data_IF_064733341649
#
_entry.id   IF_064733341649
#
_cell.length_a   1.000
_cell.length_b   1.000
_cell.length_c   1.000
_cell.angle_alpha   90.00
_cell.angle_beta   90.00
_cell.angle_gamma   90.00
#
_symmetry.space_group_name_H-M   'P 1'
#
loop_
_entity.id
_entity.type
_entity.pdbx_description
1 polymer ?
#
# COMPACT_ATOMS: atom_id res chain seq x y z
N UNK A 1 36.76 7.46 -12.15
CA UNK A 1 36.59 8.78 -11.61
C UNK A 1 35.24 8.39 -11.81
N UNK A 2 33.85 7.75 -12.67
CA UNK A 2 33.02 8.46 -12.46
C UNK A 2 31.84 7.31 -11.36
N UNK A 3 32.71 6.03 -10.50
CA UNK A 3 32.76 5.25 -9.52
C UNK A 3 32.69 6.49 -8.09
N UNK A 4 33.70 7.30 -8.20
CA UNK A 4 34.54 8.16 -7.10
C UNK A 4 33.32 9.18 -7.11
N UNK A 5 33.02 10.31 -8.33
CA UNK A 5 32.16 11.10 -7.96
C UNK A 5 30.55 10.45 -7.74
N UNK A 6 30.00 9.24 -8.05
CA UNK A 6 28.78 8.91 -7.58
C UNK A 6 28.72 8.70 -6.09
N UNK A 7 30.07 8.01 -5.62
CA UNK A 7 30.44 8.03 -4.59
C UNK A 7 30.11 9.06 -3.42
N UNK A 8 30.72 10.04 -3.94
CA UNK A 8 30.86 11.72 -3.26
C UNK A 8 29.50 12.31 -3.17
N UNK A 9 28.76 11.85 -4.42
CA UNK A 9 27.64 12.60 -4.33
C UNK A 9 26.59 11.68 -3.52
N UNK A 10 26.92 10.58 -2.75
CA UNK A 10 26.22 9.87 -1.67
C UNK A 10 26.61 10.09 -0.43
N UNK A 11 27.46 10.73 -0.32
CA UNK A 11 28.02 10.96 0.96
C UNK A 11 27.83 12.52 1.06
N UNK A 12 27.54 13.41 0.20
CA UNK A 12 27.34 14.71 0.34
C UNK A 12 25.94 14.58 0.62
N UNK A 13 24.83 13.89 -0.05
CA UNK A 13 23.42 13.64 0.07
C UNK A 13 23.46 13.38 1.76
N UNK A 14 24.56 12.43 2.30
CA UNK A 14 24.61 12.04 4.05
C UNK A 14 24.35 13.31 4.54
N UNK A 15 25.20 13.84 4.32
CA UNK A 15 25.32 14.93 4.85
C UNK A 15 24.31 16.25 5.05
N UNK A 16 23.98 16.40 4.13
CA UNK A 16 22.90 17.53 3.68
C UNK A 16 21.80 17.42 4.31
N UNK A 17 21.08 16.10 4.84
CA UNK A 17 20.16 15.42 6.01
C UNK A 17 20.08 14.85 6.84
N UNK A 18 21.30 14.94 7.34
CA UNK A 18 21.86 14.07 8.69
C UNK A 18 20.77 13.85 9.82
N UNK A 19 20.67 14.97 10.04
CA UNK A 19 19.74 14.89 11.27
C UNK A 19 18.27 14.96 11.26
N UNK A 20 17.92 14.72 10.42
CA UNK A 20 16.62 15.03 10.30
C UNK A 20 15.58 13.43 10.04
N UNK A 21 16.67 12.52 10.07
CA UNK A 21 15.89 11.21 9.10
C UNK A 21 16.67 9.64 9.87
N UNK A 22 18.14 9.93 10.27
CA UNK A 22 19.28 8.77 10.10
C UNK A 22 19.93 8.61 11.74
N UNK A 23 20.00 7.91 12.53
CA UNK A 23 20.98 7.87 13.38
C UNK A 23 22.22 7.26 12.34
N UNK A 24 23.78 8.09 12.70
CA UNK A 24 24.81 7.41 11.56
C UNK A 24 25.51 6.14 12.50
N UNK A 25 25.21 6.14 13.82
CA UNK A 25 25.50 5.00 14.48
C UNK A 25 24.83 4.02 14.05
N UNK A 26 23.69 4.20 13.87
CA UNK A 26 22.90 2.67 13.11
C UNK A 26 23.88 1.79 11.49
N UNK A 27 24.39 2.72 10.91
CA UNK A 27 24.36 2.62 9.64
C UNK A 27 25.85 2.35 9.87
N UNK A 28 26.73 2.48 10.16
CA UNK A 28 28.12 2.25 11.13
C UNK A 28 28.14 1.12 11.60
N UNK A 29 26.97 0.50 12.62
CA UNK A 29 27.24 -0.45 12.93
C UNK A 29 27.34 -1.70 12.22
N UNK A 30 25.71 -1.46 11.24
CA UNK A 30 25.47 -2.04 10.08
C UNK A 30 26.85 -2.90 9.11
N UNK A 31 27.58 -1.02 8.70
CA UNK A 31 29.22 -1.17 8.35
C UNK A 31 29.48 -2.30 8.95
N UNK A 32 30.32 -1.74 9.86
CA UNK A 32 31.08 -2.45 10.78
C UNK A 32 30.96 -4.49 10.60
N UNK A 33 29.93 -4.54 10.62
CA UNK A 33 29.31 -5.98 10.85
C UNK A 33 28.90 -6.66 9.40
N UNK A 34 29.02 -5.86 8.49
CA UNK A 34 29.02 -6.65 7.13
C UNK A 34 30.83 -6.60 6.66
N UNK A 35 31.20 -5.93 7.30
CA UNK A 35 32.88 -6.05 6.90
C UNK A 35 33.63 -6.96 7.65
N UNK A 36 33.28 -6.79 8.85
CA UNK A 36 33.75 -8.16 9.72
C UNK A 36 33.00 -9.38 9.19
N UNK A 37 32.03 -9.72 9.01
CA UNK A 37 31.51 -11.08 9.02
C UNK A 37 32.25 -11.51 7.02
N UNK A 38 32.54 -10.62 6.70
CA UNK A 38 32.53 -10.63 5.15
C UNK A 38 31.13 -10.70 4.22
N UNK A 39 30.25 -10.83 4.95
CA UNK A 39 28.76 -10.74 4.29
C UNK A 39 28.77 -10.05 2.93
N UNK A 40 28.00 -10.99 2.17
CA UNK A 40 28.20 -10.19 0.71
C UNK A 40 27.13 -9.72 0.27
N UNK A 41 26.59 -8.36 0.46
CA UNK A 41 25.22 -7.26 0.65
C UNK A 41 25.54 -6.99 -1.11
N UNK A 42 24.90 -7.61 -1.89
CA UNK A 42 24.52 -7.66 -3.04
C UNK A 42 22.94 -6.91 -3.48
N UNK A 43 22.47 -5.68 -3.77
CA UNK A 43 21.61 -5.57 -3.49
C UNK A 43 21.58 -4.19 -4.65
N UNK A 44 20.96 -4.55 -6.13
CA UNK A 44 21.10 -3.95 -6.99
C UNK A 44 20.17 -2.65 -6.89
N UNK A 45 20.81 -1.18 -6.98
CA UNK A 45 19.92 0.23 -7.51
C UNK A 45 18.45 0.16 -8.60
N UNK A 46 18.45 -0.94 -8.95
CA UNK A 46 16.98 -1.50 -9.74
C UNK A 46 16.55 -2.21 -8.78
N UNK A 47 16.67 -3.03 -8.09
CA UNK A 47 15.56 -3.93 -7.07
C UNK A 47 15.15 -3.13 -6.18
N UNK A 48 16.19 -2.03 -5.38
CA UNK A 48 16.22 -1.07 -4.62
C UNK A 48 15.30 -0.42 -4.91
N UNK A 49 14.92 0.34 -6.29
CA UNK A 49 14.22 1.51 -6.88
C UNK A 49 12.62 0.39 -6.82
N UNK A 50 12.55 -0.56 -7.34
CA UNK A 50 11.33 -1.48 -7.41
C UNK A 50 10.24 -1.00 -6.40
N UNK A 51 11.35 -1.99 -5.41
CA UNK A 51 10.86 -2.03 -3.68
C UNK A 51 10.27 -0.78 -3.41
N UNK A 52 10.77 0.57 -3.63
CA UNK A 52 10.69 1.68 -3.42
C UNK A 52 9.11 2.36 -3.97
N UNK A 53 9.56 2.27 -5.39
CA UNK A 53 7.88 2.34 -6.42
C UNK A 53 7.13 1.93 -6.02
N UNK A 54 6.84 -0.18 -5.80
CA UNK A 54 5.68 -0.75 -5.04
C UNK A 54 5.12 -0.16 -3.97
N UNK A 55 6.36 0.25 -2.95
CA UNK A 55 5.81 1.29 -1.70
C UNK A 55 4.64 2.35 -1.82
N UNK A 56 5.67 3.60 -2.44
CA UNK A 56 4.89 4.96 -2.87
C UNK A 56 3.38 4.49 -3.76
N UNK A 57 3.25 3.35 -4.44
CA UNK A 57 2.37 3.17 -5.07
C UNK A 57 1.16 2.37 -4.22
N UNK A 58 1.34 1.92 -3.43
CA UNK A 58 0.52 1.55 -2.30
C UNK A 58 0.14 2.65 -1.13
N UNK A 59 0.76 3.54 -1.08
CA UNK A 59 0.50 4.36 -0.45
C UNK A 59 -0.04 5.41 -0.83
N UNK A 60 -0.43 5.52 -2.02
CA UNK A 60 -1.06 7.00 -2.64
C UNK A 60 -2.83 6.26 -3.17
N UNK A 61 -3.12 5.58 -2.42
CA UNK A 61 -4.65 4.70 -3.08
C UNK A 61 -5.24 4.77 -1.47
N UNK A 62 -5.46 5.95 -0.38
CA UNK A 62 -6.12 5.82 0.50
C UNK A 62 -7.51 5.74 0.77
N UNK A 63 -8.15 5.70 -0.25
CA UNK A 63 -9.48 5.75 -1.08
C UNK A 63 -9.64 4.15 -0.86
N UNK A 64 -8.55 3.31 -1.72
CA UNK A 64 -9.01 1.88 -0.98
C UNK A 64 -8.85 1.24 0.14
N UNK A 65 -7.95 1.93 0.50
CA UNK A 65 -7.73 1.44 2.50
C UNK A 65 -9.35 1.53 3.35
N UNK A 66 -9.19 3.05 2.97
CA UNK A 66 -10.82 4.09 3.73
C UNK A 66 -11.62 2.71 2.96
N UNK A 67 -12.34 2.46 2.11
CA UNK A 67 -13.13 1.86 1.60
C UNK A 67 -13.15 0.29 2.17
N UNK A 68 -12.36 -0.46 2.73
CA UNK A 68 -12.26 -1.46 3.50
C UNK A 68 -12.00 -1.51 4.77
N UNK A 69 -11.60 -0.72 5.32
CA UNK A 69 -11.02 -0.35 6.64
C UNK A 69 -9.72 -1.15 6.52
N UNK A 70 -8.64 -1.35 5.69
CA UNK A 70 -7.55 -1.53 5.88
C UNK A 70 -6.50 -0.86 5.98
N UNK A 71 -5.44 -1.28 6.98
CA UNK A 71 -4.67 -0.33 7.52
C UNK A 71 -3.08 -0.35 6.51
N UNK A 72 -2.48 0.11 6.02
CA UNK A 72 -1.83 0.20 4.97
C UNK A 72 -0.23 -0.40 5.47
N UNK A 73 0.28 -1.25 4.66
CA UNK A 73 1.61 -2.15 5.20
C UNK A 73 2.53 -1.09 5.49
N UNK A 74 2.79 -1.09 7.47
CA UNK A 74 4.47 -0.44 7.20
C UNK A 74 5.58 -0.78 7.27
N UNK A 75 5.59 -2.51 7.91
CA UNK A 75 6.17 -3.40 7.64
C UNK A 75 5.85 -4.64 6.68
N UNK A 76 7.20 -4.94 6.25
CA UNK A 76 7.29 -6.33 4.85
C UNK A 76 6.45 -7.23 5.07
N UNK A 77 6.35 -7.93 6.68
CA UNK A 77 5.47 -8.67 7.05
C UNK A 77 3.87 -8.98 6.64
N UNK A 78 3.72 -7.59 6.98
CA UNK A 78 2.29 -6.77 6.64
C UNK A 78 1.68 -7.25 5.57
N UNK A 79 2.64 -7.40 4.28
CA UNK A 79 1.97 -7.01 2.99
C UNK A 79 1.42 -8.38 2.78
N UNK A 80 1.69 -9.79 3.47
CA UNK A 80 1.19 -10.92 3.41
C UNK A 80 -0.41 -10.80 3.95
N UNK A 81 -0.56 -10.21 4.65
CA UNK A 81 -2.43 -9.64 5.50
C UNK A 81 -2.81 -9.04 4.25
N UNK A 82 -2.27 -7.76 4.01
CA UNK A 82 -2.95 -7.21 3.06
C UNK A 82 -3.23 -7.64 1.77
N UNK A 83 -1.91 -8.71 1.26
CA UNK A 83 -2.50 -9.55 -0.08
C UNK A 83 -3.49 -10.70 0.44
N UNK A 84 -3.45 -11.33 1.39
CA UNK A 84 -5.09 -11.86 2.13
C UNK A 84 -6.51 -11.23 1.88
N UNK A 85 -6.54 -9.77 2.49
CA UNK A 85 -7.40 -8.83 2.40
C UNK A 85 -8.16 -9.24 0.56
N UNK A 86 -7.24 -8.54 0.07
CA UNK A 86 -7.42 -7.87 -1.61
C UNK A 86 -7.64 -9.27 -2.30
N UNK A 87 -6.86 -10.55 -2.05
CA UNK A 87 -7.62 -11.48 -2.63
C UNK A 87 -8.82 -12.16 -2.79
N UNK A 88 -9.25 -11.93 -1.45
CA UNK A 88 -11.08 -12.33 -0.85
C UNK A 88 -11.38 -11.10 -1.11
N UNK A 89 -11.25 -9.79 -1.49
CA UNK A 89 -12.27 -8.84 -1.96
C UNK A 89 -12.00 -9.24 -3.47
N UNK A 90 -11.51 -9.26 -4.58
CA UNK A 90 -11.37 -9.62 -5.74
C UNK A 90 -11.96 -10.79 -5.87
N UNK A 91 -12.26 -12.07 -5.35
CA UNK A 91 -12.87 -13.27 -5.48
C UNK A 91 -13.79 -13.08 -5.47
N UNK A 92 -14.42 -11.97 -4.39
CA UNK A 92 -16.10 -11.47 -4.38
C UNK A 92 -16.21 -11.54 -5.47
N UNK A 93 -15.74 -10.37 -6.06
CA UNK A 93 -15.77 -9.36 -7.28
C UNK A 93 -16.19 -10.43 -8.49
N UNK A 94 -15.35 -11.21 -8.92
CA UNK A 94 -15.53 -12.20 -9.65
C UNK A 94 -16.41 -13.20 -9.27
N UNK A 95 -16.91 -13.45 -8.36
CA UNK A 95 -18.02 -14.34 -7.67
C UNK A 95 -19.29 -13.83 -8.49
N UNK A 96 -19.21 -11.96 -8.19
CA UNK A 96 -20.43 -11.42 -7.87
C UNK A 96 -20.55 -11.37 -9.60
N UNK A 97 -19.62 -10.83 -10.43
CA UNK A 97 -19.87 -11.03 -11.47
C UNK A 97 -19.88 -11.97 -12.60
N UNK A 98 -20.10 -13.31 -11.51
CA UNK A 98 -19.68 -14.94 -12.59
C UNK A 98 -21.74 -14.83 -12.40
N UNK A 99 -22.10 -14.49 -11.08
CA UNK A 99 -23.08 -14.94 -11.17
C UNK A 99 -24.49 -13.68 -11.03
N UNK A 100 -23.92 -12.55 -11.27
CA UNK A 100 -25.17 -12.01 -11.46
C UNK A 100 -24.67 -11.36 -12.78
N UNK A 101 -23.48 -11.04 -13.17
CA UNK A 101 -23.61 -10.38 -14.68
C UNK A 101 -23.33 -8.79 -15.27
N UNK A 102 -24.29 -8.75 -16.08
CA UNK A 102 -25.27 -7.37 -16.21
C UNK A 102 -25.85 -6.83 -15.12
N UNK A 103 -26.55 -7.58 -14.50
CA UNK A 103 -27.46 -7.01 -13.51
C UNK A 103 -27.23 -6.56 -12.25
N UNK A 104 -25.35 -6.18 -12.13
CA UNK A 104 -24.31 -5.43 -11.55
C UNK A 104 -24.97 -4.18 -11.77
N UNK A 105 -25.38 -3.83 -13.11
CA UNK A 105 -25.86 -2.47 -13.16
C UNK A 105 -26.94 -2.16 -12.42
N UNK A 106 -27.87 -2.66 -11.78
CA UNK A 106 -28.70 -2.40 -10.83
C UNK A 106 -28.76 -1.69 -10.13
N UNK A 107 -27.44 -1.51 -9.21
CA UNK A 107 -26.15 -0.66 -7.91
C UNK A 107 -26.04 0.20 -8.25
N UNK A 108 -26.00 0.51 -9.77
CA UNK A 108 -26.19 2.08 -10.06
C UNK A 108 -27.24 3.03 -9.76
N UNK A 109 -28.48 3.00 -9.05
CA UNK A 109 -29.20 3.76 -8.88
C UNK A 109 -28.62 3.88 -7.53
N UNK A 110 -29.44 5.69 -7.49
CA UNK A 110 -28.80 6.58 -6.48
C UNK A 110 -29.45 6.44 -5.15
N UNK A 111 -29.27 5.03 -4.44
CA UNK A 111 -29.19 4.78 -3.21
C UNK A 111 -27.91 4.11 -2.44
N UNK A 112 -28.02 4.39 -1.43
CA UNK A 112 -26.93 3.50 -0.27
C UNK A 112 -27.75 2.56 0.43
N UNK A 113 -27.02 1.28 0.00
CA UNK A 113 -27.15 -0.04 0.35
C UNK A 113 -26.33 -0.63 1.79
N UNK A 114 -26.36 -0.62 2.92
CA UNK A 114 -24.98 -1.12 3.95
C UNK A 114 -25.55 -2.32 4.72
N UNK A 115 -24.67 -2.87 5.43
CA UNK A 115 -24.94 -4.24 5.94
C UNK A 115 -26.33 -3.79 7.20
N UNK A 116 -26.35 -2.40 7.70
CA UNK A 116 -27.76 -1.74 8.91
C UNK A 116 -28.95 -2.05 7.86
N UNK A 117 -29.33 -1.57 6.77
CA UNK A 117 -30.59 -1.54 6.09
C UNK A 117 -30.98 -2.11 5.12
N UNK A 118 -29.78 -2.97 4.61
CA UNK A 118 -30.22 -4.10 3.32
C UNK A 118 -31.30 -4.78 3.77
N UNK A 119 -31.69 -5.39 4.52
CA UNK A 119 -32.99 -6.21 5.12
C UNK A 119 -34.33 -5.39 4.97
N UNK A 120 -34.12 -4.23 4.97
CA UNK A 120 -35.43 -3.35 4.38
C UNK A 120 -35.81 -3.62 2.73
N UNK A 121 -34.65 -3.13 2.22
CA UNK A 121 -35.30 -3.46 0.92
C UNK A 121 -36.54 -4.32 0.84
N UNK A 122 -36.24 -5.66 1.41
CA UNK A 122 -37.41 -6.79 1.25
C UNK A 122 -38.39 -6.28 1.44
N UNK A 123 -38.75 -5.34 2.55
CA UNK A 123 -39.72 -5.07 2.84
C UNK A 123 -40.59 -3.75 2.13
N UNK A 124 -39.77 -3.24 1.97
CA UNK A 124 -39.88 -1.94 0.74
C UNK A 124 -40.76 -2.50 -0.44
N UNK A 125 -40.35 -3.75 -1.21
CA UNK A 125 -40.87 -4.71 -2.06
C UNK A 125 -41.85 -5.22 -2.35
N UNK A 126 -42.32 -5.26 -0.73
CA UNK A 126 -43.60 -6.14 -0.64
C UNK A 126 -44.86 -5.04 -0.56
N UNK A 127 -44.20 -3.92 0.50
CA UNK A 127 -44.86 -3.01 0.62
C UNK A 127 -45.59 -2.22 -0.58
N UNK A 128 -44.87 -1.95 -1.67
CA UNK A 128 -44.84 -1.58 -2.84
C UNK A 128 -45.45 -2.43 -4.38
N UNK A 129 -45.47 -3.44 -4.21
CA UNK A 129 -46.09 -4.35 -4.84
C UNK A 129 -47.56 -4.68 -3.85
N UNK A 130 -47.87 -4.68 -2.81
CA UNK A 130 -49.06 -4.44 -1.72
C UNK A 130 -50.30 -3.47 -2.51
N UNK A 131 -49.12 -2.27 -2.52
CA UNK A 131 -50.16 -1.02 -3.09
C UNK A 131 -50.64 -1.24 -5.12
N UNK A 132 -49.89 -1.90 -5.62
CA UNK A 132 -49.90 -1.83 -6.95
C UNK A 132 -51.51 -2.63 -7.47
N UNK A 133 -52.19 -1.90 -8.06
CA UNK A 133 -53.41 -2.48 -8.83
C UNK A 133 -53.08 -2.56 -9.53
N UNK A 134 -53.67 -4.56 -10.14
CA UNK A 134 -53.39 -5.09 -11.27
C UNK A 134 -53.60 -4.09 -12.74
N UNK A 135 -54.22 -3.15 -12.82
CA UNK A 135 -54.88 -2.31 -14.03
C UNK A 135 -54.89 -0.73 -14.00
N UNK A 136 -54.87 -0.37 -12.64
CA UNK A 136 -54.69 0.87 -12.55
C UNK A 136 -53.00 1.40 -11.32
N UNK A 137 -51.98 0.25 -11.37
CA UNK A 137 -51.00 0.52 -10.85
C UNK A 137 -51.38 1.43 -9.43
N UNK A 138 -50.61 2.63 -9.62
CA UNK A 138 -50.77 3.35 -7.91
C UNK A 138 -51.81 4.44 -8.21
N UNK A 139 -52.89 5.02 -9.01
CA UNK A 139 -53.66 5.81 -9.22
C UNK A 139 -54.40 6.03 -8.22
N UNK A 140 -54.78 5.22 -7.64
CA UNK A 140 -56.05 5.50 -6.67
C UNK A 140 -54.86 5.91 -5.00
N UNK A 141 -53.64 5.04 -4.71
CA UNK A 141 -52.83 4.61 -3.97
C UNK A 141 -51.30 6.13 -3.56
N UNK A 142 -51.76 7.21 -4.22
CA UNK A 142 -50.48 8.01 -4.78
C UNK A 142 -50.16 8.92 -3.00
N UNK A 143 -50.89 8.91 -2.40
CA UNK A 143 -50.55 9.36 -0.83
C UNK A 143 -49.89 8.52 -0.40
N UNK A 144 -50.38 6.96 0.00
CA UNK A 144 -49.54 6.46 0.50
C UNK A 144 -48.29 5.73 -0.39
N UNK A 145 -48.20 6.03 -1.17
CA UNK A 145 -47.01 5.73 -1.78
C UNK A 145 -46.11 6.96 -1.89
N UNK A 146 -46.44 8.10 -1.94
CA UNK A 146 -45.65 9.07 -1.44
C UNK A 146 -45.25 9.38 -0.01
N UNK A 147 -45.56 8.83 0.59
CA UNK A 147 -45.27 8.69 2.32
C UNK A 147 -44.49 7.49 2.29
N UNK A 148 -44.54 6.39 1.50
CA UNK A 148 -43.42 5.16 1.70
C UNK A 148 -42.17 5.64 0.69
N UNK A 149 -42.21 6.48 -0.41
CA UNK A 149 -40.99 6.75 -0.99
C UNK A 149 -40.15 7.88 -0.04
N UNK A 150 -41.19 8.73 0.79
CA UNK A 150 -39.94 9.55 1.34
C UNK A 150 -39.44 8.34 2.77
N UNK A 151 -40.33 7.47 3.07
CA UNK A 151 -39.79 6.61 3.96
C UNK A 151 -38.56 6.13 3.75
N UNK A 152 -38.60 5.62 2.15
CA UNK A 152 -36.96 4.80 1.63
C UNK A 152 -36.60 5.82 1.20
N UNK A 153 -36.54 7.04 1.10
CA UNK A 153 -35.47 7.64 0.47
C UNK A 153 -34.78 8.04 2.08
N UNK A 154 -35.19 8.38 3.18
CA UNK A 154 -34.81 8.50 4.11
C UNK A 154 -33.71 7.04 4.61
N UNK A 155 -34.37 6.17 4.53
CA UNK A 155 -33.65 4.70 5.09
C UNK A 155 -32.53 4.81 4.05
N UNK A 156 -32.51 5.17 2.95
CA UNK A 156 -31.56 4.40 1.57
C UNK A 156 -30.61 5.31 1.30
N UNK A 157 -30.98 7.11 2.39
CA UNK A 157 -30.11 8.50 1.75
C UNK A 157 -30.45 8.46 -0.22
N UNK A 158 -31.35 8.18 -0.87
CA UNK A 158 -31.70 8.56 -1.88
C UNK A 158 -32.61 9.66 -2.35
N UNK A 159 -32.41 10.33 -1.76
CA UNK A 159 -33.17 11.60 -1.61
C UNK A 159 -33.27 12.33 -3.68
N UNK A 160 -32.40 12.06 -4.08
CA UNK A 160 -32.38 12.17 -5.39
C UNK A 160 -33.45 11.71 -6.43
N UNK A 161 -33.70 10.07 -5.55
CA UNK A 161 -34.76 9.03 -6.17
C UNK A 161 -36.17 9.77 -6.63
N UNK A 162 -36.55 10.38 -7.35
CA UNK A 162 -37.88 10.91 -7.90
C UNK A 162 -39.27 9.65 -7.78
N UNK A 163 -38.84 8.67 -8.15
CA UNK A 163 -39.67 7.48 -7.77
C UNK A 163 -39.25 6.24 -7.49
N UNK A 164 -38.81 5.75 -6.46
CA UNK A 164 -38.50 4.63 -6.29
C UNK A 164 -38.95 3.30 -6.27
N UNK A 165 -40.63 3.69 -5.97
CA UNK A 165 -41.84 2.54 -6.49
C UNK A 165 -41.59 1.94 -8.04
N UNK A 166 -41.20 2.77 -8.29
CA UNK A 166 -40.96 2.20 -10.03
C UNK A 166 -39.94 1.72 -10.10
N UNK A 167 -38.84 1.13 -9.40
CA UNK A 167 -37.93 0.80 -9.47
C UNK A 167 -37.91 -0.66 -9.15
N UNK A 168 -39.18 -1.20 -8.37
CA UNK A 168 -39.26 -2.39 -7.77
C UNK A 168 -38.67 -3.69 -7.90
N UNK A 169 -38.14 -4.27 -9.33
CA UNK A 169 -37.85 -5.21 -10.42
C UNK A 169 -36.29 -5.04 -9.93
N UNK A 170 -35.57 -4.08 -9.90
CA UNK A 170 -34.18 -3.87 -9.81
C UNK A 170 -34.01 -3.71 -8.34
N UNK A 171 -35.06 -3.44 -7.56
CA UNK A 171 -34.87 -3.58 -6.04
C UNK A 171 -34.79 -4.76 -5.55
N UNK A 172 -35.25 -5.67 -6.42
CA UNK A 172 -35.00 -7.16 -6.41
C UNK A 172 -34.11 -8.01 -6.39
N UNK A 173 -33.46 -7.30 -7.80
CA UNK A 173 -32.19 -7.71 -8.15
C UNK A 173 -30.93 -7.07 -7.09
N UNK A 174 -31.21 -5.82 -6.52
CA UNK A 174 -30.01 -5.47 -5.87
C UNK A 174 -30.44 -6.22 -4.49
N UNK A 175 -31.25 -6.51 -3.83
CA UNK A 175 -31.55 -7.36 -2.97
C UNK A 175 -31.13 -8.60 -2.91
N UNK A 176 -30.94 -9.22 -3.34
CA UNK A 176 -29.95 -10.74 -4.26
C UNK A 176 -28.85 -10.40 -4.11
N UNK A 177 -28.44 -9.20 -4.36
CA UNK A 177 -26.81 -8.94 -4.62
C UNK A 177 -26.96 -8.66 -3.27
N UNK A 178 -26.94 -7.93 -2.90
CA UNK A 178 -26.64 -7.43 -1.31
C UNK A 178 -26.91 -8.83 -0.31
N UNK A 179 -27.74 -9.50 -0.75
CA UNK A 179 -27.57 -10.69 0.67
C UNK A 179 -26.73 -12.04 0.22
N UNK A 180 -25.83 -12.02 -1.19
CA UNK A 180 -24.82 -12.46 -1.52
C UNK A 180 -23.56 -11.81 -0.67
N UNK A 181 -23.47 -10.42 -0.73
CA UNK A 181 -22.26 -9.63 -0.19
C UNK A 181 -22.80 -10.30 1.17
N UNK A 182 -23.37 -10.02 1.73
CA UNK A 182 -24.07 -9.82 3.29
C UNK A 182 -23.28 -11.81 3.74
N UNK A 183 -23.64 -12.20 2.96
CA UNK A 183 -23.09 -14.07 3.42
C UNK A 183 -21.61 -13.94 3.34
N UNK A 184 -20.73 -13.43 2.29
CA UNK A 184 -19.68 -13.04 2.69
C UNK A 184 -18.64 -12.85 4.25
N UNK A 185 -19.38 -11.63 4.26
CA UNK A 185 -18.95 -11.77 5.48
C UNK A 185 -18.41 -13.01 6.66
N UNK A 186 -19.35 -14.34 6.47
CA UNK A 186 -18.91 -15.65 7.14
C UNK A 186 -17.55 -15.65 6.79
N UNK A 187 -16.68 -15.76 5.63
CA UNK A 187 -15.40 -15.84 5.50
C UNK A 187 -14.62 -14.58 5.60
N UNK A 188 -14.70 -13.55 6.29
CA UNK A 188 -14.08 -12.30 6.52
C UNK A 188 -12.66 -12.69 6.60
N UNK A 189 -11.17 -11.84 6.31
CA UNK A 189 -10.67 -12.13 6.92
C UNK A 189 -9.95 -11.54 8.59
N UNK A 190 -9.75 -12.03 9.48
CA UNK A 190 -9.68 -11.53 10.85
C UNK A 190 -9.47 -10.49 11.42
N UNK A 191 -8.22 -9.70 10.10
CA UNK A 191 -7.59 -8.33 10.19
C UNK A 191 -8.71 -6.72 9.96
N UNK A 192 -9.84 -7.81 8.96
CA UNK A 192 -11.21 -6.84 8.67
C UNK A 192 -12.25 -7.03 10.26
N UNK A 193 -12.59 -5.79 10.62
CA UNK A 193 -13.02 -5.68 12.09
C UNK A 193 -14.10 -5.56 11.80
N UNK A 194 -14.43 -4.56 11.24
CA UNK A 194 -15.83 -3.40 10.90
C UNK A 194 -16.12 -2.59 10.05
N UNK A 195 -15.99 -4.08 8.77
CA UNK A 195 -16.37 -2.89 7.30
C UNK A 195 -17.86 -2.95 6.69
N UNK A 196 -18.38 -2.20 6.26
CA UNK A 196 -19.59 -2.29 6.09
C UNK A 196 -19.35 -3.13 4.37
N UNK A 197 -19.55 -4.35 4.78
CA UNK A 197 -19.12 -5.46 3.38
C UNK A 197 -20.09 -4.69 2.33
N UNK A 198 -21.74 -4.39 2.27
CA UNK A 198 -22.36 -4.33 1.53
C UNK A 198 -22.00 -2.73 0.75
N UNK A 199 -21.99 -2.02 1.69
CA UNK A 199 -21.22 -0.67 1.27
C UNK A 199 -20.64 -0.48 0.67
N UNK A 200 -19.23 -1.19 1.13
CA UNK A 200 -18.01 -1.38 0.79
C UNK A 200 -17.78 -1.98 -1.26
N UNK A 201 -18.09 -2.82 -0.93
CA UNK A 201 -18.32 -4.02 -2.30
C UNK A 201 -19.37 -3.14 -3.50
N UNK A 202 -20.11 -2.68 -2.82
CA UNK A 202 -21.22 -1.81 -3.43
C UNK A 202 -20.83 -0.66 -4.33
N UNK A 203 -19.86 -0.09 -3.44
CA UNK A 203 -19.32 1.13 -4.13
C UNK A 203 -18.04 1.15 -5.07
N UNK A 204 -17.64 -0.12 -4.61
CA UNK A 204 -16.22 -0.28 -5.54
C UNK A 204 -16.85 -0.92 -7.07
N UNK A 205 -17.83 -1.72 -7.03
CA UNK A 205 -18.53 -2.40 -8.23
C UNK A 205 -19.17 -1.56 -8.98
N UNK A 206 -19.87 -0.01 -8.34
CA UNK A 206 -20.74 0.89 -9.37
C UNK A 206 -19.58 1.73 -9.75
N UNK A 207 -18.26 1.57 -9.27
CA UNK A 207 -17.45 3.12 -9.93
C UNK A 207 -16.21 2.43 -10.29
N UNK A 208 -16.00 2.52 -11.75
CA UNK A 208 -14.56 1.60 -12.33
C UNK A 208 -13.37 2.68 -12.07
N UNK A 209 -13.67 4.10 -11.37
CA UNK A 209 -12.08 4.43 -11.23
C UNK A 209 -11.69 3.75 -10.04
N UNK A 210 -12.50 3.30 -8.93
CA UNK A 210 -12.19 3.04 -7.41
C UNK A 210 -11.86 1.16 -8.27
N UNK A 211 -12.71 0.76 -9.09
CA UNK A 211 -11.94 -0.54 -9.53
C UNK A 211 -10.37 -0.38 -10.48
N UNK A 212 -10.33 0.65 -10.98
CA UNK A 212 -9.01 0.64 -11.80
C UNK A 212 -7.94 0.64 -10.45
N UNK A 213 -8.20 1.58 -9.51
CA UNK A 213 -7.74 1.51 -8.27
C UNK A 213 -7.30 0.66 -7.37
N UNK A 214 -8.59 -0.20 -7.81
CA UNK A 214 -8.12 -1.30 -6.64
C UNK A 214 -7.03 -1.82 -7.44
N UNK A 215 -7.51 -2.41 -8.77
CA UNK A 215 -6.73 -3.50 -9.55
C UNK A 215 -5.13 -3.20 -9.18
N UNK A 216 -4.84 -1.77 -9.26
CA UNK A 216 -3.78 -0.75 -9.18
C UNK A 216 -3.12 -1.39 -7.94
N UNK A 217 -3.79 -1.55 -7.06
CA UNK A 217 -2.96 -1.60 -5.25
C UNK A 217 -2.78 -3.22 -5.53
N UNK A 218 -3.66 -4.09 -5.92
CA UNK A 218 -3.61 -5.65 -5.66
C UNK A 218 -2.28 -5.84 -6.93
N UNK A 219 -2.47 -5.46 -7.56
CA UNK A 219 -0.91 -5.93 -8.52
C UNK A 219 0.26 -5.22 -7.50
N UNK A 220 0.06 -4.34 -7.10
CA UNK A 220 1.68 -3.52 -6.77
C UNK A 220 1.78 -4.35 -5.19
N UNK A 221 0.69 -4.43 -4.57
CA UNK A 221 1.18 -5.14 -3.46
C UNK A 221 1.62 -7.00 -3.89
N UNK A 222 1.21 -7.43 -5.22
CA UNK A 222 1.97 -8.20 -5.67
C UNK A 222 3.15 -8.39 -5.75
N UNK A 223 3.75 -7.29 -7.21
CA UNK A 223 4.70 -6.73 -7.43
C UNK A 223 5.87 -6.96 -5.96
N UNK A 224 5.70 -6.50 -4.66
CA UNK A 224 6.00 -5.73 -3.61
C UNK A 224 6.58 -7.23 -3.17
N UNK A 225 5.51 -7.79 -2.72
CA UNK A 225 5.54 -9.21 -2.23
C UNK A 225 6.52 -9.99 -2.87
N UNK A 226 6.30 -10.08 -3.97
CA UNK A 226 7.48 -10.60 -4.71
C UNK A 226 8.90 -10.67 -4.69
N UNK A 227 8.98 -9.12 -4.80
CA UNK A 227 10.72 -8.46 -4.30
C UNK A 227 10.94 -9.11 -3.24
N UNK A 228 10.12 -8.39 -2.29
CA UNK A 228 10.51 -8.70 -1.03
C UNK A 228 10.98 -10.50 -0.36
N UNK A 229 10.33 -11.60 -1.38
CA UNK A 229 10.52 -12.57 -1.54
C UNK A 229 12.16 -13.04 -1.48
N UNK A 230 12.49 -12.26 -3.16
CA UNK A 230 13.53 -12.38 -3.56
C UNK A 230 14.62 -12.10 -2.57
N UNK A 231 14.78 -10.62 -2.14
CA UNK A 231 15.41 -10.21 -0.95
C UNK A 231 15.50 -11.54 0.26
N UNK A 232 14.34 -11.79 1.28
CA UNK A 232 14.53 -13.32 2.04
C UNK A 232 15.50 -14.29 1.32
N UNK A 233 15.85 -14.54 -0.04
CA UNK A 233 16.46 -15.93 -0.22
C UNK A 233 18.03 -15.40 0.00
N UNK A 234 18.30 -14.40 -0.40
CA UNK A 234 19.65 -13.46 -0.29
C UNK A 234 20.25 -14.13 1.54
N UNK A 235 21.65 -14.42 1.86
CA UNK A 235 22.13 -14.30 2.67
C UNK A 235 22.26 -12.96 3.47
N UNK A 236 22.23 -11.91 3.11
CA UNK A 236 22.72 -11.01 3.61
C UNK A 236 21.30 -10.54 4.64
N UNK A 237 20.07 -10.86 3.90
CA UNK A 237 18.58 -10.76 4.25
C UNK A 237 18.47 -11.25 5.56
N UNK A 238 18.75 -12.70 5.88
CA UNK A 238 18.82 -13.67 6.93
C UNK A 238 19.55 -13.07 8.11
N UNK A 239 20.95 -12.43 7.86
CA UNK A 239 22.10 -12.44 8.36
C UNK A 239 21.27 -10.64 9.18
N UNK A 240 20.45 -10.03 8.54
CA UNK A 240 20.19 -8.64 8.93
C UNK A 240 18.68 -8.37 8.74
N UNK A 241 17.96 -9.41 8.66
CA UNK A 241 16.59 -9.10 9.03
C UNK A 241 15.58 -7.87 8.84
N UNK A 242 15.77 -7.64 7.64
CA UNK A 242 15.07 -5.82 7.65
C UNK A 242 13.81 -6.14 7.48
N UNK A 243 12.87 -5.05 8.47
CA UNK A 243 11.86 -5.32 8.69
C UNK A 243 10.82 -4.52 7.46
N UNK A 244 11.17 -3.20 7.13
CA UNK A 244 10.89 -2.53 6.26
C UNK A 244 12.15 -1.90 5.33
N UNK A 245 11.75 -0.46 4.23
CA UNK A 245 12.52 0.03 2.99
C UNK A 245 13.17 0.56 4.01
N UNK A 246 13.06 1.55 5.30
CA UNK A 246 13.27 2.29 5.71
C UNK A 246 14.88 1.47 6.54
N UNK A 247 14.80 0.59 7.22
CA UNK A 247 16.11 -0.26 7.43
C UNK A 247 16.89 -0.72 6.28
N UNK A 248 15.93 -1.01 5.20
CA UNK A 248 16.52 -1.47 3.77
C UNK A 248 17.62 -0.28 3.01
N UNK A 249 17.17 0.56 3.31
CA UNK A 249 17.78 2.02 2.72
C UNK A 249 19.27 1.90 3.83
N UNK A 250 18.75 2.26 5.07
CA UNK A 250 20.35 1.96 6.08
C UNK A 250 21.12 0.69 5.60
N UNK A 251 20.52 -0.38 5.85
CA UNK A 251 21.91 -1.57 4.90
C UNK A 251 22.48 -0.98 3.21
N UNK A 252 21.07 -0.47 2.14
CA UNK A 252 22.11 -0.47 1.15
C UNK A 252 23.21 0.85 1.81
N UNK A 253 22.86 1.45 2.05
CA UNK A 253 23.99 3.09 2.48
C UNK A 253 25.34 1.92 3.01
N UNK A 254 25.07 0.79 4.20
CA UNK A 254 26.39 0.51 4.67
C UNK A 254 27.16 -0.39 3.70
N UNK A 255 26.26 -1.16 2.87
CA UNK A 255 26.71 -1.80 1.90
C UNK A 255 27.66 -1.07 0.96
N UNK A 256 27.08 -0.44 0.57
CA UNK A 256 27.71 0.33 -0.95
C UNK A 256 29.16 1.33 -0.15
N UNK A 257 29.10 1.67 1.16
CA UNK A 257 29.80 1.89 1.98
C UNK A 257 31.51 0.87 1.71
N UNK A 258 31.05 -0.46 2.58
CA UNK A 258 31.78 -1.43 2.46
C UNK A 258 32.69 -1.82 1.46
N UNK A 259 32.11 -1.74 0.39
CA UNK A 259 32.41 -2.32 -1.07
C UNK A 259 33.43 -1.14 -1.74
N UNK A 260 32.95 0.47 -1.27
CA UNK A 260 33.81 1.49 -1.56
C UNK A 260 35.33 1.38 -1.40
N UNK A 261 35.23 0.93 0.54
CA UNK A 261 36.26 0.56 1.08
C UNK A 261 37.32 -0.57 0.87
N UNK A 262 36.27 -1.99 0.52
CA UNK A 262 37.03 -3.05 0.60
C UNK A 262 37.67 -2.29 -1.44
N UNK A 263 37.23 -2.27 -2.30
CA UNK A 263 37.67 -1.88 -3.73
C UNK A 263 39.28 -0.57 -3.25
N UNK A 264 38.97 0.60 -2.34
CA UNK A 264 40.13 1.33 -1.95
C UNK A 264 41.55 0.35 -1.43
N UNK A 265 41.42 -0.68 -0.36
CA UNK A 265 42.21 -0.84 0.29
C UNK A 265 43.04 -2.00 -1.05
N UNK A 266 42.40 -2.72 -1.96
CA UNK A 266 43.00 -3.11 -2.79
C UNK A 266 44.08 -2.74 -3.75
N UNK A 267 44.05 -0.79 -4.12
CA UNK A 267 44.72 -0.47 -5.04
C UNK A 267 46.20 0.21 -4.67
N UNK A 268 46.73 -0.12 -3.51
CA UNK A 268 48.03 0.30 -2.90
C UNK A 268 48.80 1.17 -3.29
N UNK A 269 49.09 2.09 -3.43
CA UNK A 269 49.71 3.34 -3.90
C UNK A 269 49.95 4.73 -3.12
N UNK A 270 51.14 5.09 -2.42
CA UNK A 270 52.22 5.83 -1.59
C UNK A 270 51.16 7.10 -1.50
N UNK A 271 50.39 7.71 -2.12
CA UNK A 271 49.31 8.40 -1.66
C UNK A 271 48.09 8.35 -1.32
N UNK A 272 47.74 7.24 -1.01
CA UNK A 272 46.43 6.39 -0.56
C UNK A 272 46.15 5.98 1.16
N UNK A 273 47.50 6.24 1.64
CA UNK A 273 47.49 5.88 3.36
C UNK A 273 45.95 6.82 3.73
N UNK A 274 46.64 8.60 3.85
CA UNK A 274 45.43 9.13 4.21
C UNK A 274 44.08 8.95 4.05
N UNK A 275 43.31 8.32 3.14
CA UNK A 275 42.01 8.24 2.68
C UNK A 275 41.43 6.61 3.74
N UNK A 276 42.52 6.06 3.68
CA UNK A 276 42.40 4.81 3.99
C UNK A 276 41.92 4.98 5.92
N UNK A 277 42.73 6.20 6.38
CA UNK A 277 42.98 6.14 7.89
C UNK A 277 41.24 6.63 7.66
N UNK A 278 40.82 8.05 7.12
CA UNK A 278 39.96 8.58 7.67
C UNK A 278 38.73 7.39 7.37
N UNK A 279 38.67 6.59 6.26
CA UNK A 279 37.56 5.48 6.67
C UNK A 279 37.63 4.44 7.59
N UNK A 280 39.09 4.22 7.91
CA UNK A 280 39.50 3.61 9.01
C UNK A 280 38.63 3.97 10.65
N UNK A 281 39.10 5.04 10.35
CA UNK A 281 38.93 6.24 11.52
C UNK A 281 37.25 6.30 11.82
N UNK A 282 36.55 6.43 10.46
CA UNK A 282 34.83 6.23 10.40
C UNK A 282 34.39 4.89 10.90
N UNK A 283 35.06 3.96 10.62
CA UNK A 283 34.96 2.80 10.98
C UNK A 283 35.17 2.21 12.52
N UNK A 284 35.80 2.89 12.98
CA UNK A 284 36.69 2.69 14.62
C UNK A 284 36.12 3.61 15.29
N UNK A 285 35.57 4.55 15.35
CA UNK A 285 35.37 5.68 16.21
C UNK A 285 34.46 5.58 17.03
N UNK A 286 34.40 5.56 18.57
CA UNK A 286 33.16 5.61 19.64
C UNK A 286 32.49 6.94 19.97
N UNK A 287 33.30 8.23 19.22
CA UNK A 287 33.11 9.55 20.15
C UNK A 287 32.65 10.88 18.93
N UNK A 288 30.97 10.94 18.97
CA UNK A 288 30.69 11.34 17.31
C UNK A 288 30.48 12.95 17.56
N UNK A 289 31.38 13.36 18.73
CA UNK A 289 30.95 14.97 19.02
C UNK A 289 31.98 16.09 17.88
N UNK A 290 33.03 15.23 17.27
CA UNK A 290 33.89 15.81 16.22
C UNK A 290 33.78 15.57 14.98
N UNK A 291 32.91 14.99 14.69
CA UNK A 291 32.76 14.21 13.04
C UNK A 291 32.33 14.56 12.05
N UNK A 292 31.63 15.72 12.32
CA UNK A 292 30.91 16.86 11.56
C UNK A 292 32.09 17.86 10.95
N UNK A 293 32.98 17.72 11.55
CA UNK A 293 33.90 18.52 11.00
C UNK A 293 35.02 17.60 9.90
N UNK A 294 35.39 16.23 10.48
CA UNK A 294 36.39 15.31 10.00
C UNK A 294 35.31 15.18 8.56
N UNK A 295 33.77 15.37 8.86
CA UNK A 295 33.32 14.71 7.43
C UNK A 295 33.47 15.37 5.92
N UNK A 296 33.06 16.83 6.95
CA UNK A 296 33.71 18.28 5.77
C UNK A 296 35.33 17.85 5.43
N UNK A 297 36.27 17.88 6.04
CA UNK A 297 37.87 17.70 5.50
C UNK A 297 37.67 16.41 4.95
N UNK A 298 36.91 15.53 4.61
CA UNK A 298 36.78 14.14 4.04
C UNK A 298 36.50 14.62 2.54
N UNK A 299 35.32 15.24 2.34
CA UNK A 299 34.53 16.01 1.07
C UNK A 299 35.54 17.13 0.71
N UNK A 300 36.28 17.96 1.72
CA UNK A 300 37.07 18.47 0.52
C UNK A 300 38.79 17.88 -0.05
N UNK A 301 38.82 16.78 0.92
CA UNK A 301 40.01 15.90 0.29
C UNK A 301 39.63 15.33 -1.00
N UNK A 302 38.59 14.79 -0.76
CA UNK A 302 37.64 14.47 -2.05
C UNK A 302 38.15 15.09 -3.45
N UNK A 303 37.40 15.92 -3.24
CA UNK A 303 37.55 17.39 -4.47
C UNK A 303 39.04 17.24 -4.25
N UNK A 304 39.70 17.39 -3.93
CA UNK A 304 41.47 17.70 -4.03
C UNK A 304 41.81 16.58 -5.06
N UNK A 305 41.38 14.91 -4.68
CA UNK A 305 41.59 13.98 -5.63
C UNK A 305 41.03 13.63 -6.84
N UNK A 306 39.71 14.58 -7.46
CA UNK A 306 38.79 14.95 -8.60
C UNK A 306 39.08 15.78 -9.48
N UNK A 307 40.16 16.64 -9.22
CA UNK A 307 40.52 18.08 -9.71
C UNK A 307 42.09 17.41 -10.83
N UNK A 308 42.34 15.79 -10.78
CA UNK A 308 43.29 15.64 -11.87
C UNK A 308 42.92 14.93 -12.68
#
# INVERSE_FOLDING_TARGET
VNNIKSGIALLEKFQTDHDKYFRVADIQNKAIRLHKEKTDFTLSSEAFSEIENCRNELSSHDDIYNLFGIEKPKQFAEVDNLLKVLSFIKDRIENLNSNFGPRLSELSISATFSDFNYKQIQWFIEQYESLKLPVLGYLFRGKQVEELNTKFKKTFKAEELAAPQKLTEKLKEINLIAEQIFDYKKGLPATIKTIDLIESLTTLIKNNELQEKFKAVFTSANKYQSAIAQLQKTDWYKSFSTKDIEELRKLEIAGNAVSVFTQYKTLEGKNHKISIVGIEDFLNNDNLSAETESLKEYSKFLAIITDN
#
